data_IF_013325929881
#
_entry.id   IF_013325929881
#
_cell.length_a   1.000
_cell.length_b   1.000
_cell.length_c   1.000
_cell.angle_alpha   90.00
_cell.angle_beta   90.00
_cell.angle_gamma   90.00
#
_symmetry.space_group_name_H-M   'P 1'
#
loop_
_entity.id
_entity.type
_entity.pdbx_description
1 polymer ?
#
# COMPACT_ATOMS: atom_id res chain seq x y z
N UNK A 1 44.41 -11.37 45.44
CA UNK A 1 43.94 -11.07 44.06
C UNK A 1 43.56 -11.69 42.69
N UNK A 2 43.93 -12.69 42.44
CA UNK A 2 44.44 -13.31 40.83
C UNK A 2 42.28 -13.63 40.54
N UNK A 3 42.11 -14.50 41.79
CA UNK A 3 40.67 -15.14 41.21
C UNK A 3 39.64 -14.17 41.79
N UNK A 4 39.30 -12.95 42.01
CA UNK A 4 39.06 -12.01 42.00
C UNK A 4 38.51 -11.20 39.79
N UNK A 5 39.54 -10.98 39.26
CA UNK A 5 39.77 -10.96 38.14
C UNK A 5 39.09 -11.29 37.15
N UNK A 6 39.46 -13.11 37.35
CA UNK A 6 38.95 -13.57 36.54
C UNK A 6 37.30 -13.83 36.55
N UNK A 7 36.74 -14.07 37.45
CA UNK A 7 34.81 -13.90 37.64
C UNK A 7 34.59 -12.63 37.60
N UNK A 8 35.01 -11.27 37.36
CA UNK A 8 34.59 -9.74 36.45
C UNK A 8 34.88 -10.01 35.20
N UNK A 9 35.75 -10.46 34.63
CA UNK A 9 35.61 -10.91 33.21
C UNK A 9 34.97 -11.87 32.68
N UNK A 10 34.68 -12.62 33.56
CA UNK A 10 33.83 -13.94 32.60
C UNK A 10 32.30 -13.56 32.57
N UNK A 11 32.26 -12.56 33.56
CA UNK A 11 30.45 -11.71 33.80
C UNK A 11 30.61 -10.66 32.69
N UNK A 12 31.50 -10.10 32.30
CA UNK A 12 31.35 -9.56 31.51
C UNK A 12 31.08 -10.15 29.47
N UNK A 13 32.35 -10.89 29.81
CA UNK A 13 31.78 -12.04 28.19
C UNK A 13 30.61 -12.68 28.14
N UNK A 14 30.35 -13.03 29.41
CA UNK A 14 28.66 -13.55 29.61
C UNK A 14 27.59 -12.51 29.17
N UNK A 15 28.16 -11.10 29.86
CA UNK A 15 26.95 -10.31 29.30
C UNK A 15 27.26 -9.77 27.87
N UNK A 16 28.17 -9.45 27.15
CA UNK A 16 28.17 -9.42 26.06
C UNK A 16 27.93 -10.42 24.95
N UNK A 17 27.59 -11.57 25.46
CA UNK A 17 27.68 -12.68 25.21
C UNK A 17 26.08 -13.15 24.90
N UNK A 18 25.58 -12.45 25.99
CA UNK A 18 23.98 -12.34 26.26
C UNK A 18 23.18 -10.83 25.74
N UNK A 19 24.01 -10.07 25.38
CA UNK A 19 23.10 -8.83 24.27
C UNK A 19 23.46 -9.75 23.09
N UNK A 20 21.88 -10.30 23.36
CA UNK A 20 21.35 -11.00 21.83
C UNK A 20 21.59 -9.87 21.18
N UNK A 21 21.63 -9.91 19.68
CA UNK A 21 21.80 -9.66 18.27
C UNK A 21 19.91 -9.16 19.10
N UNK A 22 19.55 -7.88 19.48
CA UNK A 22 18.06 -7.49 18.93
C UNK A 22 18.38 -7.61 17.36
N UNK A 23 16.90 -8.00 16.69
CA UNK A 23 17.06 -8.22 15.36
C UNK A 23 17.12 -6.18 15.23
N UNK A 24 17.94 -5.44 14.93
CA UNK A 24 17.92 -4.16 14.48
C UNK A 24 16.40 -4.21 13.60
N UNK A 25 15.56 -3.56 14.62
CA UNK A 25 14.16 -3.13 13.88
C UNK A 25 14.31 -2.78 12.25
N UNK A 26 14.08 -3.23 11.58
CA UNK A 26 14.28 -3.40 10.15
C UNK A 26 12.76 -1.82 10.10
N UNK A 27 13.11 -1.33 9.10
CA UNK A 27 12.52 -0.09 8.76
C UNK A 27 11.51 -0.80 8.48
N UNK A 28 10.62 -0.23 8.73
CA UNK A 28 9.14 -0.16 8.50
C UNK A 28 9.13 0.20 7.17
N UNK A 29 8.08 -0.97 5.97
CA UNK A 29 7.82 -1.00 4.42
C UNK A 29 6.33 -0.33 4.71
N UNK A 30 6.65 0.42 3.88
CA UNK A 30 5.17 1.63 3.68
C UNK A 30 4.59 0.48 1.98
N UNK A 31 2.81 0.41 2.75
CA UNK A 31 2.26 -0.89 1.41
C UNK A 31 0.65 0.50 1.09
N UNK A 32 0.72 -0.08 0.13
CA UNK A 32 -0.81 1.28 -0.56
C UNK A 32 -1.28 0.08 -0.78
N UNK A 33 -3.07 0.26 -0.24
CA UNK A 33 -3.99 -0.41 0.17
C UNK A 33 -5.19 0.15 -0.64
N UNK A 34 -5.03 -0.24 -1.53
CA UNK A 34 -6.31 -0.22 -2.51
C UNK A 34 -7.98 -0.29 -2.16
N UNK A 35 -8.39 1.11 -1.82
CA UNK A 35 -10.42 0.54 -1.59
C UNK A 35 -11.01 1.23 -2.65
N UNK A 36 -12.36 1.46 -2.08
CA UNK A 36 -13.49 2.54 -2.56
C UNK A 36 -13.91 3.06 -1.28
N UNK A 37 -14.50 4.47 -1.51
CA UNK A 37 -14.97 5.12 -0.68
C UNK A 37 -15.73 4.30 0.56
N UNK A 38 -16.65 2.85 -0.18
CA UNK A 38 -17.41 1.98 1.08
C UNK A 38 -16.40 1.63 1.36
N UNK A 39 -15.22 0.66 0.82
CA UNK A 39 -14.49 0.06 1.70
C UNK A 39 -13.76 1.08 2.80
N UNK A 40 -13.42 2.01 2.68
CA UNK A 40 -12.65 2.80 3.35
C UNK A 40 -14.08 3.58 4.92
N UNK A 41 -14.81 3.73 4.61
CA UNK A 41 -15.89 3.20 5.75
C UNK A 41 -16.24 2.46 6.12
N UNK A 42 -15.94 1.21 5.41
CA UNK A 42 -15.73 0.04 6.48
C UNK A 42 -14.70 -0.14 7.29
N UNK A 43 -13.80 0.38 7.19
CA UNK A 43 -12.34 -0.03 7.35
C UNK A 43 -12.39 0.91 8.71
N UNK A 44 -13.17 2.06 8.37
CA UNK A 44 -13.42 3.14 9.49
C UNK A 44 -14.32 2.81 10.39
N UNK A 45 -15.20 2.33 10.49
CA UNK A 45 -16.00 2.34 11.12
C UNK A 45 -15.57 0.38 12.20
N UNK A 46 -14.81 -0.48 11.39
CA UNK A 46 -14.60 -1.44 11.83
C UNK A 46 -13.28 -1.45 12.55
N UNK A 47 -12.38 -0.66 12.01
CA UNK A 47 -10.59 -0.22 12.76
C UNK A 47 -10.10 -1.12 11.56
N UNK A 48 -10.22 -1.91 10.65
CA UNK A 48 -9.21 -2.87 10.31
C UNK A 48 -9.76 -2.29 9.14
N UNK A 49 -8.36 -2.48 7.81
CA UNK A 49 -8.36 -1.90 6.25
C UNK A 49 -8.61 -3.76 5.34
N UNK A 50 -8.91 -4.55 5.84
CA UNK A 50 -9.43 -6.44 5.46
C UNK A 50 -9.19 -7.33 6.46
N UNK A 51 -9.85 -8.30 6.25
CA UNK A 51 -9.76 -9.21 6.95
C UNK A 51 -8.51 -9.96 7.54
N UNK A 52 -8.27 -11.75 6.82
CA UNK A 52 -6.65 -12.36 7.14
C UNK A 52 -5.54 -11.92 6.25
N UNK A 53 -6.12 -11.37 5.11
CA UNK A 53 -5.46 -10.91 3.60
C UNK A 53 -5.69 -9.86 2.81
N UNK A 54 -4.95 -8.92 3.00
CA UNK A 54 -5.24 -7.66 2.12
C UNK A 54 -3.81 -7.89 0.83
N UNK A 55 -4.54 -7.46 -0.31
CA UNK A 55 -3.40 -7.10 -1.67
C UNK A 55 -3.20 -5.49 -1.21
N UNK A 56 -1.97 -5.50 -1.46
CA UNK A 56 -1.78 -3.99 -1.40
C UNK A 56 -0.20 -4.04 -2.24
N UNK A 57 0.09 -2.76 -2.86
CA UNK A 57 1.29 -2.60 -3.45
C UNK A 57 2.59 -1.68 -2.39
N UNK A 58 3.84 -1.99 -3.09
CA UNK A 58 4.82 -1.59 -2.10
C UNK A 58 6.03 -1.70 -3.19
N UNK A 59 7.07 -0.94 -2.36
CA UNK A 59 8.33 -1.01 -3.46
C UNK A 59 8.88 -1.94 -3.10
N UNK A 60 8.63 -3.24 -4.25
CA UNK A 60 9.13 -4.54 -4.27
C UNK A 60 10.43 -4.66 -4.98
N UNK A 61 11.03 -5.64 -4.67
CA UNK A 61 12.68 -5.62 -5.72
C UNK A 61 12.19 -5.81 -7.41
N UNK A 62 11.16 -6.34 -7.72
CA UNK A 62 10.69 -5.76 -9.35
C UNK A 62 10.36 -4.76 -9.34
N UNK A 63 10.02 -3.78 -8.52
CA UNK A 63 9.24 -2.68 -9.07
C UNK A 63 10.53 -1.15 -9.36
N UNK A 64 11.30 -1.90 -8.42
CA UNK A 64 13.00 -0.97 -8.33
C UNK A 64 13.58 -1.37 -10.02
N UNK A 65 13.73 -2.49 -10.38
CA UNK A 65 14.11 -2.87 -11.48
C UNK A 65 13.89 -2.54 -12.61
N UNK A 66 12.28 -2.78 -12.55
CA UNK A 66 11.44 -2.27 -13.33
C UNK A 66 11.51 -0.51 -13.71
N UNK A 67 11.25 -0.12 -12.85
CA UNK A 67 11.42 1.92 -12.97
C UNK A 67 12.69 2.17 -12.62
N UNK A 68 13.46 1.37 -12.45
CA UNK A 68 15.50 2.18 -12.91
C UNK A 68 15.71 3.33 -11.86
N UNK A 69 15.01 3.96 -10.69
CA UNK A 69 15.21 4.64 -10.05
C UNK A 69 15.37 4.18 -8.65
N UNK A 70 16.47 5.05 -8.21
CA UNK A 70 17.41 5.17 -6.95
C UNK A 70 16.85 5.52 -5.78
N UNK A 71 15.86 6.79 -5.71
CA UNK A 71 14.64 7.43 -5.03
C UNK A 71 13.91 6.83 -4.54
N UNK A 72 13.96 6.40 -3.19
CA UNK A 72 12.82 5.99 -2.38
C UNK A 72 11.61 6.42 -2.72
N UNK A 73 11.45 8.09 -3.04
CA UNK A 73 10.36 8.66 -2.80
C UNK A 73 9.61 8.63 -4.31
N UNK A 74 10.34 8.67 -5.20
CA UNK A 74 9.83 8.28 -6.64
C UNK A 74 9.24 6.79 -6.84
N UNK A 75 9.70 5.97 -6.51
CA UNK A 75 9.55 4.32 -6.41
C UNK A 75 8.18 4.43 -5.09
N UNK A 76 7.93 5.04 -4.17
CA UNK A 76 6.39 5.39 -3.14
C UNK A 76 5.45 5.53 -3.99
N UNK A 77 5.88 6.77 -4.59
CA UNK A 77 4.71 7.21 -5.68
C UNK A 77 4.53 6.12 -7.14
N UNK A 78 5.80 5.55 -7.66
CA UNK A 78 5.32 4.58 -8.25
C UNK A 78 4.18 3.35 -7.83
N UNK A 79 4.47 3.17 -6.60
CA UNK A 79 3.94 1.85 -5.99
C UNK A 79 2.35 2.32 -5.50
N UNK A 80 1.85 3.60 -5.20
CA UNK A 80 1.00 4.40 -5.14
C UNK A 80 0.19 4.43 -6.44
N UNK A 81 0.81 5.00 -7.31
CA UNK A 81 0.22 5.10 -8.78
C UNK A 81 -0.41 3.41 -9.27
N UNK A 82 0.27 2.16 -8.41
CA UNK A 82 -0.43 1.00 -9.08
C UNK A 82 -1.45 0.01 -8.41
N UNK A 83 -1.30 1.33 -7.02
CA UNK A 83 -2.47 0.60 -5.98
C UNK A 83 -3.71 1.53 -6.12
N UNK A 84 -3.62 2.73 -7.07
CA UNK A 84 -4.96 3.56 -7.50
C UNK A 84 -5.54 3.01 -8.77
N UNK A 85 -4.41 2.06 -9.62
CA UNK A 85 -5.34 1.22 -10.87
C UNK A 85 -5.79 0.26 -10.43
N UNK A 86 -5.36 -0.42 -9.03
CA UNK A 86 -6.40 -1.45 -8.60
C UNK A 86 -7.34 -0.93 -7.90
N UNK A 87 -7.25 0.59 -6.99
CA UNK A 87 -8.75 0.75 -7.00
C UNK A 87 -9.70 1.32 -7.84
N UNK A 88 -9.17 1.59 -9.31
CA UNK A 88 -10.03 1.85 -10.48
C UNK A 88 -10.63 -0.05 -10.46
N UNK A 89 -10.22 -0.45 -10.81
CA UNK A 89 -10.75 -2.26 -11.05
C UNK A 89 -11.81 -2.26 -9.55
N UNK A 90 -11.56 -1.86 -8.85
CA UNK A 90 -12.44 -2.74 -7.75
C UNK A 90 -13.67 -1.79 -8.05
N UNK A 91 -13.33 -0.34 -8.37
CA UNK A 91 -15.10 0.86 -8.79
C UNK A 91 -15.39 -0.04 -10.05
N UNK A 92 -14.37 -0.36 -11.19
CA UNK A 92 -15.12 -1.05 -12.33
C UNK A 92 -16.15 -2.33 -11.82
N UNK A 93 -15.62 -3.25 -10.41
CA UNK A 93 -17.06 -4.31 -10.24
C UNK A 93 -18.04 -3.75 -9.46
N UNK A 94 -17.86 -2.45 -9.05
CA UNK A 94 -18.96 -1.73 -8.14
C UNK A 94 -19.63 -0.61 -8.94
N UNK A 95 -20.73 -0.63 -9.54
CA UNK A 95 -21.20 0.27 -10.16
C UNK A 95 -21.72 1.28 -9.83
N UNK A 96 -22.67 1.05 -8.54
CA UNK A 96 -22.88 1.82 -7.42
C UNK A 96 -22.00 2.67 -6.76
N UNK A 97 -20.88 2.23 -6.55
CA UNK A 97 -19.33 3.36 -5.94
C UNK A 97 -19.46 4.35 -6.45
N UNK A 98 -18.82 5.68 -5.47
CA UNK A 98 -18.73 7.09 -6.12
C UNK A 98 -17.50 6.76 -6.52
N UNK A 99 -17.22 7.39 -7.99
CA UNK A 99 -16.08 7.30 -9.05
C UNK A 99 -14.88 7.88 -8.35
N UNK A 100 -14.74 7.52 -7.22
CA UNK A 100 -13.07 8.31 -6.85
C UNK A 100 -12.20 7.08 -6.64
N UNK A 101 -11.07 6.71 -6.61
CA UNK A 101 -10.24 5.84 -6.40
C UNK A 101 -9.80 6.09 -5.16
N UNK A 102 -9.20 5.18 -4.20
CA UNK A 102 -9.27 5.19 -2.87
C UNK A 102 -7.48 4.38 -2.81
N UNK A 103 -6.91 5.21 -1.45
CA UNK A 103 -6.03 4.54 -1.92
C UNK A 103 -5.29 4.44 -0.30
N UNK A 104 -5.18 3.70 0.79
CA UNK A 104 -4.88 3.87 1.90
C UNK A 104 -3.20 3.46 2.49
N UNK A 105 -2.16 4.34 2.87
CA UNK A 105 -0.66 4.27 3.09
C UNK A 105 -0.58 3.64 4.01
N UNK A 106 0.09 2.45 4.28
CA UNK A 106 0.10 2.07 5.77
C UNK A 106 1.32 1.48 5.99
N UNK A 107 2.07 1.76 7.28
CA UNK A 107 3.37 1.31 7.61
C UNK A 107 3.15 -0.22 8.44
N UNK A 108 3.94 -1.06 7.71
CA UNK A 108 4.34 -2.91 8.37
C UNK A 108 5.21 -2.82 8.67
N UNK A 109 5.28 -4.25 9.36
CA UNK A 109 6.85 -4.38 9.77
C UNK A 109 7.04 -5.27 8.85
N UNK A 110 9.14 -4.84 8.22
CA UNK A 110 9.38 -5.40 7.21
C UNK A 110 9.15 -7.01 7.13
N UNK A 111 9.07 -7.69 6.46
CA UNK A 111 8.59 -9.14 6.15
C UNK A 111 6.85 -9.64 6.55
N UNK A 112 5.89 -9.07 6.25
CA UNK A 112 4.22 -8.34 6.78
C UNK A 112 3.58 -8.65 5.71
N UNK A 113 4.70 -7.68 4.60
CA UNK A 113 4.06 -7.69 3.16
C UNK A 113 4.75 -8.78 1.63
N UNK A 114 4.21 -9.51 1.49
CA UNK A 114 4.87 -10.56 0.50
C UNK A 114 4.70 -10.33 -0.72
N UNK A 115 5.93 -9.99 -1.72
CA UNK A 115 5.61 -10.13 -2.93
C UNK A 115 5.66 -11.40 -3.84
N UNK A 116 5.18 -12.56 -4.43
CA UNK A 116 5.25 -13.25 -5.85
C UNK A 116 6.47 -13.12 -6.44
N UNK A 117 7.34 -13.96 -6.58
CA UNK A 117 8.58 -13.92 -7.22
C UNK A 117 8.09 -13.87 -8.29
N UNK A 118 7.39 -15.29 -8.84
CA UNK A 118 6.89 -15.32 -10.10
C UNK A 118 6.50 -14.48 -11.01
N UNK A 119 5.72 -13.64 -10.20
CA UNK A 119 5.07 -12.40 -10.68
C UNK A 119 5.83 -10.86 -11.10
N UNK A 120 6.75 -11.13 -10.47
CA UNK A 120 8.14 -10.48 -10.75
C UNK A 120 8.00 -9.28 -12.00
N UNK A 121 7.88 -10.27 -13.57
CA UNK A 121 8.19 -9.73 -14.67
C UNK A 121 6.78 -9.77 -15.39
N UNK A 122 5.71 -9.73 -14.97
CA UNK A 122 4.13 -9.47 -15.11
C UNK A 122 4.21 -8.04 -15.04
N UNK A 123 3.92 -7.10 -15.95
CA UNK A 123 3.61 -5.76 -15.86
C UNK A 123 2.43 -5.31 -15.01
N UNK A 124 1.28 -5.85 -15.05
CA UNK A 124 0.33 -5.84 -13.94
C UNK A 124 0.80 -6.00 -12.68
N UNK A 125 1.62 -7.04 -11.91
CA UNK A 125 1.68 -7.06 -10.80
C UNK A 125 2.90 -5.99 -10.17
N UNK A 126 3.52 -5.77 -11.36
CA UNK A 126 4.18 -4.80 -10.60
C UNK A 126 4.35 -4.20 -9.00
N UNK A 127 4.92 -4.34 -8.20
CA UNK A 127 4.63 -3.96 -6.73
C UNK A 127 3.73 -4.47 -6.17
N UNK A 128 3.00 -5.56 -6.49
CA UNK A 128 1.72 -5.97 -6.15
C UNK A 128 2.59 -6.92 -4.88
N UNK A 129 1.88 -6.89 -3.58
CA UNK A 129 2.25 -7.82 -2.07
C UNK A 129 0.98 -8.29 -2.05
N UNK A 130 1.09 -9.28 -0.52
CA UNK A 130 -0.01 -9.61 -0.04
C UNK A 130 0.66 -9.45 1.71
N UNK A 131 -0.10 -8.44 2.62
CA UNK A 131 0.05 -8.52 3.54
C UNK A 131 -0.98 -9.61 4.37
N UNK A 132 -0.32 -10.38 5.22
CA UNK A 132 -0.81 -11.53 6.29
C UNK A 132 -0.72 -10.66 7.61
N UNK A 133 -2.47 -11.06 8.04
CA UNK A 133 -2.81 -10.63 9.27
C UNK A 133 -3.63 -9.17 9.50
N UNK A 134 -4.25 -9.18 10.42
CA UNK A 134 -4.61 -7.83 10.38
C UNK A 134 -3.90 -6.82 10.53
N UNK A 135 -4.58 -5.60 9.50
CA UNK A 135 -3.81 -4.93 8.98
C UNK A 135 -5.22 -3.31 9.56
N UNK A 136 -4.40 -3.21 11.10
CA UNK A 136 -5.54 -1.89 11.61
C UNK A 136 -5.48 -0.52 10.89
N UNK A 137 -6.55 -0.05 11.07
CA UNK A 137 -6.41 1.49 10.18
C UNK A 137 -5.70 2.28 10.83
N UNK A 138 -5.74 2.08 12.48
CA UNK A 138 -4.68 3.47 13.07
C UNK A 138 -3.00 3.47 12.91
N UNK A 139 -2.99 2.27 12.01
CA UNK A 139 -1.47 2.21 11.74
C UNK A 139 -1.45 3.22 10.17
N UNK A 140 -2.23 3.18 9.51
CA UNK A 140 -2.47 4.23 8.43
C UNK A 140 -1.62 5.87 8.76
N UNK A 141 -0.99 5.49 7.75
CA UNK A 141 0.12 7.29 7.72
C UNK A 141 -0.83 7.99 7.03
N UNK A 142 -1.93 7.66 5.83
CA UNK A 142 -2.07 8.52 5.18
C UNK A 142 -3.63 7.83 4.21
N UNK A 143 -4.27 8.83 3.91
CA UNK A 143 -5.51 8.33 2.94
C UNK A 143 -5.41 9.12 1.51
N UNK A 144 -5.11 8.55 0.75
CA UNK A 144 -4.81 9.52 -0.93
C UNK A 144 -6.69 9.19 -1.53
N UNK A 145 -7.10 9.99 -1.95
CA UNK A 145 -8.31 10.16 -2.84
C UNK A 145 -8.02 11.14 -4.08
N UNK A 146 -8.64 10.83 -5.49
CA UNK A 146 -9.06 11.58 -5.85
C UNK A 146 -9.69 12.88 -5.45
N UNK A 147 -9.76 13.94 -6.30
CA UNK A 147 -10.43 15.12 -6.11
C UNK A 147 -11.82 15.16 -7.45
N UNK A 148 -12.70 15.84 -6.82
CA UNK A 148 -14.25 15.77 -7.28
C UNK A 148 -14.47 15.75 -8.96
N UNK A 149 -12.82 16.75 -9.46
CA UNK A 149 -13.24 17.13 -10.96
C UNK A 149 -12.90 15.95 -11.54
N UNK A 150 -11.91 14.48 -10.92
CA UNK A 150 -11.08 13.50 -11.79
C UNK A 150 -12.83 12.70 -11.57
N UNK A 151 -14.00 12.39 -11.27
CA UNK A 151 -14.92 12.07 -11.32
C UNK A 151 -15.49 11.21 -12.30
N UNK A 152 -15.59 12.30 -13.55
CA UNK A 152 -15.87 11.96 -14.89
C UNK A 152 -15.22 11.05 -15.18
N UNK A 153 -13.96 11.20 -15.56
CA UNK A 153 -12.72 10.33 -16.31
C UNK A 153 -12.55 9.24 -15.35
N UNK A 154 -12.87 9.16 -13.96
CA UNK A 154 -12.79 7.71 -12.94
C UNK A 154 -13.64 7.13 -13.66
N UNK A 155 -14.76 7.69 -14.14
CA UNK A 155 -16.22 7.07 -14.11
C UNK A 155 -15.85 6.51 -16.02
N UNK A 156 -15.35 6.95 -16.99
CA UNK A 156 -15.38 6.81 -18.26
C UNK A 156 -13.92 5.40 -18.06
N UNK A 157 -12.69 5.24 -17.66
CA UNK A 157 -12.07 4.94 -17.01
C UNK A 157 -12.38 2.97 -16.49
N UNK A 158 -13.06 3.11 -15.59
CA UNK A 158 -13.51 2.54 -14.81
C UNK A 158 -14.59 1.39 -15.96
N UNK A 159 -15.77 1.94 -17.05
CA UNK A 159 -16.38 1.53 -17.85
C UNK A 159 -15.39 0.71 -19.57
N UNK A 160 -14.30 1.91 -19.60
CA UNK A 160 -13.55 1.13 -20.65
C UNK A 160 -12.30 -0.12 -20.21
N UNK A 161 -12.37 -0.13 -18.99
CA UNK A 161 -11.30 -1.49 -18.12
C UNK A 161 -11.64 -2.62 -18.70
N UNK A 162 -12.59 -3.12 -19.02
CA UNK A 162 -13.20 -4.53 -19.81
C UNK A 162 -12.59 -4.84 -20.89
N UNK A 163 -12.47 -3.42 -21.69
CA UNK A 163 -12.59 -3.62 -23.15
C UNK A 163 -10.45 -3.25 -23.25
N UNK A 164 -10.08 -2.85 -22.57
CA UNK A 164 -8.53 -2.47 -22.25
C UNK A 164 -7.80 -3.40 -22.16
N UNK A 165 -8.29 -4.56 -20.76
CA UNK A 165 -8.33 -5.89 -20.67
C UNK A 165 -7.75 -6.92 -21.94
N UNK A 166 -8.97 -6.13 -22.65
CA UNK A 166 -9.16 -7.33 -23.74
C UNK A 166 -8.24 -6.81 -25.05
N UNK A 167 -7.28 -6.17 -25.22
CA UNK A 167 -6.35 -5.07 -25.68
C UNK A 167 -6.66 -4.47 -26.71
N UNK A 168 -7.81 -3.52 -26.38
CA UNK A 168 -8.50 -2.71 -27.16
C UNK A 168 -8.12 -1.01 -26.36
N UNK A 169 -6.60 -0.58 -27.10
CA UNK A 169 -5.92 0.62 -27.50
C UNK A 169 -6.65 1.99 -27.28
N UNK A 170 -7.71 2.21 -27.62
CA UNK A 170 -8.18 3.27 -27.44
C UNK A 170 -9.07 2.86 -26.07
N UNK A 171 -9.74 2.34 -25.50
CA UNK A 171 -10.39 2.12 -24.33
C UNK A 171 -8.75 2.40 -23.49
N UNK A 172 -7.80 1.48 -23.80
CA UNK A 172 -6.60 1.93 -22.71
C UNK A 172 -6.33 3.01 -22.71
N UNK A 173 -6.50 3.94 -23.81
CA UNK A 173 -6.06 5.55 -23.29
C UNK A 173 -6.93 6.04 -22.28
N UNK A 174 -8.20 5.42 -22.90
CA UNK A 174 -9.14 6.61 -21.74
C UNK A 174 -9.48 5.57 -20.43
N UNK A 175 -8.28 4.51 -19.64
CA UNK A 175 -7.83 3.82 -18.44
C UNK A 175 -6.73 4.81 -18.19
N UNK A 176 -5.76 5.25 -18.94
CA UNK A 176 -4.43 5.63 -18.91
C UNK A 176 -5.13 7.60 -18.38
N UNK A 177 -5.61 7.76 -19.24
CA UNK A 177 -6.61 9.41 -18.58
C UNK A 177 -6.70 9.01 -17.07
N UNK A 178 -7.14 8.54 -16.50
CA UNK A 178 -7.17 8.27 -14.76
C UNK A 178 -5.91 8.68 -14.30
N UNK A 179 -4.98 8.19 -14.31
CA UNK A 179 -3.67 8.53 -13.82
C UNK A 179 -3.32 10.16 -14.31
N UNK A 180 -3.68 10.63 -14.90
CA UNK A 180 -3.21 11.88 -15.18
C UNK A 180 -4.44 13.00 -14.00
N UNK A 181 -5.17 12.29 -12.92
CA UNK A 181 -5.25 13.23 -12.14
C UNK A 181 -4.76 12.28 -10.84
N UNK A 182 -4.08 13.26 -9.86
CA UNK A 182 -3.27 13.31 -8.97
C UNK A 182 -4.11 13.11 -7.83
N UNK A 183 -4.21 11.91 -6.49
CA UNK A 183 -4.33 11.59 -5.78
C UNK A 183 -4.40 12.66 -4.95
N UNK A 184 -5.60 13.07 -4.03
CA UNK A 184 -4.72 14.42 -3.06
C UNK A 184 -4.79 13.51 -1.47
N UNK A 185 -3.99 14.29 -0.94
CA UNK A 185 -3.28 13.47 0.54
C UNK A 185 -4.98 13.86 1.74
N UNK A 186 -5.27 13.11 2.23
CA UNK A 186 -5.84 13.95 3.71
C UNK A 186 -5.10 12.80 4.86
N UNK A 187 -5.37 13.42 5.94
CA UNK A 187 -4.94 13.00 6.91
C UNK A 187 -5.49 11.67 7.45
N UNK A 188 -5.60 10.84 8.60
CA UNK A 188 -6.67 9.83 8.70
C UNK A 188 -7.61 10.18 9.56
N UNK A 189 -7.13 11.70 10.71
CA UNK A 189 -8.81 12.34 11.00
C UNK A 189 -9.55 12.70 10.18
N UNK A 190 -9.87 13.10 9.02
CA UNK A 190 -9.99 13.78 8.07
C UNK A 190 -10.74 12.15 7.53
N UNK A 191 -10.62 11.13 7.92
CA UNK A 191 -11.76 9.54 7.45
C UNK A 191 -13.30 9.92 7.64
N UNK A 192 -13.64 10.44 8.75
CA UNK A 192 -14.99 10.90 9.09
C UNK A 192 -15.95 11.94 7.92
N UNK A 193 -14.98 13.04 7.21
CA UNK A 193 -15.61 13.58 6.77
C UNK A 193 -16.01 12.87 4.71
N UNK A 194 -14.59 12.60 4.54
CA UNK A 194 -14.37 11.26 3.01
C UNK A 194 -15.60 10.59 3.58
N UNK A 195 -15.97 9.74 3.97
CA UNK A 195 -16.93 8.94 4.33
C UNK A 195 -18.27 9.32 4.87
N UNK A 196 -18.32 10.94 5.13
CA UNK A 196 -20.08 11.01 5.25
C UNK A 196 -19.99 10.81 6.66
N UNK A 197 -18.93 10.20 7.86
CA UNK A 197 -19.66 9.79 8.67
C UNK A 197 -19.68 11.15 10.32
N UNK A 198 -19.70 12.25 9.47
CA UNK A 198 -20.06 13.14 10.38
C UNK A 198 -21.25 13.92 10.90
N UNK A 199 -21.85 13.26 10.75
CA UNK A 199 -23.42 13.21 10.84
C UNK A 199 -24.27 13.00 11.86
#
# INVERSE_FOLDING_TARGET
MARTRKKACARILKAVRVAKLRPRKRPAMRVYVPLTLSGLAEAHKTGELGAESVLAYAVTPALREWYLSDDIEELEYAALSRAALASLRLLAKDPGAPRRRVVVAVDVPDGAAASDPDRGLDPAALGEVRVTGPLPLGKAAAVHVDADEAEADVAAAAQALEAADAGDDDAQFVVDGAEDHELLWYATQEIPQLVGADG
#
